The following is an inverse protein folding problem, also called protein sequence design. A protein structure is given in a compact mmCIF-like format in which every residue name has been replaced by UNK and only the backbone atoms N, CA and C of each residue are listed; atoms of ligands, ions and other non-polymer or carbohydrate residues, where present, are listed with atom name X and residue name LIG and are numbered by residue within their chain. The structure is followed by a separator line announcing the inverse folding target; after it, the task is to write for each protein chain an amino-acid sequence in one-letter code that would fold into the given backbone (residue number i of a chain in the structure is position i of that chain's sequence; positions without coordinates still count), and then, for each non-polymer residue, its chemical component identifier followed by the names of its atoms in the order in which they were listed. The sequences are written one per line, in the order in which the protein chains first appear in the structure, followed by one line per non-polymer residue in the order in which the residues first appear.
data_IF_680160270181
#
_entry.id   IF_680160270181
#
_cell.length_a   1.000
_cell.length_b   1.000
_cell.length_c   1.000
_cell.angle_alpha   90.00
_cell.angle_beta   90.00
_cell.angle_gamma   90.00
#
_symmetry.space_group_name_H-M   'P 1'
#
loop_
_entity.id
_entity.type
_entity.pdbx_description
1 polymer ?
#
# COMPACT_ATOMS: atom_id res chain seq x y z
N UNK A 1 -15.04 6.42 9.99
CA UNK A 1 -14.34 7.45 10.15
C UNK A 1 -14.18 8.80 8.93
N UNK A 2 -14.49 8.42 7.61
CA UNK A 2 -14.40 9.68 6.75
C UNK A 2 -15.84 10.27 6.75
N UNK A 3 -16.92 9.43 7.08
CA UNK A 3 -18.26 10.65 7.28
C UNK A 3 -18.34 11.28 8.57
N UNK A 4 -17.68 10.86 9.57
CA UNK A 4 -17.14 11.69 10.53
C UNK A 4 -16.91 13.04 10.94
N UNK A 5 -15.36 13.10 9.89
CA UNK A 5 -14.68 13.78 9.34
C UNK A 5 -15.35 15.03 8.50
N UNK A 6 -15.50 14.12 7.64
CA UNK A 6 -16.56 15.36 6.52
C UNK A 6 -17.33 16.73 7.32
N UNK A 7 -17.70 15.94 8.31
CA UNK A 7 -18.96 16.69 9.08
C UNK A 7 -17.94 18.10 9.84
N UNK A 8 -16.95 16.96 10.24
CA UNK A 8 -15.91 17.80 11.39
C UNK A 8 -14.89 19.23 10.76
N UNK A 9 -14.95 18.89 9.55
CA UNK A 9 -13.82 19.58 8.81
C UNK A 9 -14.57 20.96 8.65
N UNK A 10 -16.00 21.02 8.91
CA UNK A 10 -16.61 22.30 8.71
C UNK A 10 -16.71 22.85 10.06
N UNK A 11 -16.62 24.74 10.09
CA UNK A 11 -17.10 25.80 11.19
C UNK A 11 -18.95 25.15 11.58
N UNK A 12 -19.20 24.98 12.25
CA UNK A 12 -20.61 25.12 13.03
C UNK A 12 -21.35 26.38 12.72
N UNK A 13 -20.97 27.69 12.51
CA UNK A 13 -21.85 28.79 12.74
C UNK A 13 -21.67 28.97 11.32
N UNK A 14 -20.46 29.06 10.62
CA UNK A 14 -20.08 29.68 8.84
C UNK A 14 -20.44 28.31 8.08
N UNK A 15 -19.84 27.20 8.31
CA UNK A 15 -20.38 25.98 7.01
C UNK A 15 -18.83 25.95 6.00
N UNK A 16 -17.80 26.99 6.93
CA UNK A 16 -16.77 26.94 5.91
C UNK A 16 -15.86 26.39 6.57
N UNK A 17 -14.70 25.94 4.92
CA UNK A 17 -13.87 24.60 5.63
C UNK A 17 -12.87 25.05 6.60
N UNK A 18 -12.94 24.43 7.89
CA UNK A 18 -11.80 24.89 8.94
C UNK A 18 -10.46 24.86 8.31
N UNK A 19 -9.47 25.63 8.92
CA UNK A 19 -8.10 25.94 8.64
C UNK A 19 -7.59 24.76 9.44
N UNK A 20 -6.38 24.10 8.65
CA UNK A 20 -5.04 23.32 9.66
C UNK A 20 -4.98 23.63 10.81
N UNK A 21 -4.97 24.96 11.11
CA UNK A 21 -4.98 24.95 12.69
C UNK A 21 -5.95 25.35 13.15
N UNK A 22 -7.15 25.31 13.07
CA UNK A 22 -8.70 25.38 13.75
C UNK A 22 -9.08 23.74 14.32
N UNK A 23 -8.58 22.46 13.16
CA UNK A 23 -9.14 21.35 13.77
C UNK A 23 -8.89 20.93 14.89
N UNK A 24 -9.36 20.09 15.47
CA UNK A 24 -9.54 19.82 16.58
C UNK A 24 -7.96 19.22 16.88
N UNK A 25 -7.03 19.41 18.12
CA UNK A 25 -6.27 18.59 18.37
C UNK A 25 -6.47 16.93 18.12
N UNK A 26 -5.51 15.75 17.52
CA UNK A 26 -5.59 14.70 17.30
C UNK A 26 -6.24 13.66 18.81
N UNK A 27 -6.07 13.92 19.47
CA UNK A 27 -6.40 13.04 20.57
C UNK A 27 -7.82 13.27 20.80
N UNK A 28 -8.36 14.75 20.86
CA UNK A 28 -9.70 15.16 21.32
C UNK A 28 -11.07 14.81 19.76
N UNK A 29 -10.21 14.62 18.56
CA UNK A 29 -11.24 14.37 17.58
C UNK A 29 -11.41 12.69 17.64
N UNK A 30 -10.47 12.03 18.35
CA UNK A 30 -10.59 10.55 18.11
C UNK A 30 -11.33 10.16 19.32
N UNK A 31 -11.64 11.21 20.62
CA UNK A 31 -12.34 10.65 21.33
C UNK A 31 -13.96 11.03 21.13
N UNK A 32 -13.96 11.97 20.33
CA UNK A 32 -15.20 12.58 20.23
C UNK A 32 -15.71 11.24 18.78
N UNK A 33 -14.82 11.54 18.41
CA UNK A 33 -15.37 10.39 17.18
C UNK A 33 -16.03 8.44 18.20
N UNK A 34 -14.97 8.32 19.61
CA UNK A 34 -15.17 7.50 19.90
C UNK A 34 -16.57 7.51 20.65
N UNK A 35 -16.85 8.30 20.99
CA UNK A 35 -18.36 8.64 21.91
C UNK A 35 -19.63 8.75 20.70
N UNK A 36 -19.54 9.50 19.52
CA UNK A 36 -20.07 9.42 18.71
C UNK A 36 -20.74 8.21 17.95
N UNK A 37 -19.34 7.10 17.85
CA UNK A 37 -19.39 5.59 17.15
C UNK A 37 -19.44 4.89 17.82
N UNK A 38 -19.74 4.79 19.14
CA UNK A 38 -19.50 3.70 20.25
C UNK A 38 -18.47 2.55 20.04
N UNK A 39 -17.49 2.95 19.06
CA UNK A 39 -16.43 1.96 19.27
C UNK A 39 -15.89 1.47 20.23
N UNK A 40 -15.32 -0.06 20.76
CA UNK A 40 -14.37 -0.44 21.63
C UNK A 40 -13.16 0.44 21.49
N UNK A 41 -12.25 0.31 20.19
CA UNK A 41 -11.19 1.36 20.42
C UNK A 41 -10.44 2.72 21.30
N UNK A 42 -9.88 2.53 21.51
CA UNK A 42 -9.17 3.23 22.15
C UNK A 42 -8.60 4.70 21.11
N UNK A 43 -9.38 5.67 21.66
CA UNK A 43 -8.66 7.56 21.01
C UNK A 43 -7.32 7.16 20.25
N UNK A 44 -6.51 6.75 20.90
CA UNK A 44 -4.85 6.32 20.43
C UNK A 44 -4.69 5.12 19.72
N UNK A 45 -5.68 3.97 19.34
CA UNK A 45 -5.84 2.71 17.98
C UNK A 45 -6.65 3.44 17.30
N UNK A 46 -7.41 4.51 17.41
CA UNK A 46 -8.21 5.43 16.17
C UNK A 46 -7.27 6.24 15.55
N UNK A 47 -6.36 6.78 16.39
CA UNK A 47 -5.50 7.77 16.05
C UNK A 47 -4.18 7.00 14.85
N UNK A 48 -3.51 6.08 15.23
CA UNK A 48 -2.90 5.20 14.33
C UNK A 48 -3.60 4.88 13.06
N UNK A 49 -4.90 3.68 13.16
CA UNK A 49 -5.32 3.48 12.09
C UNK A 49 -5.63 4.26 11.43
N UNK A 50 -6.34 5.71 11.61
CA UNK A 50 -6.35 7.17 10.94
C UNK A 50 -4.90 7.21 10.32
N UNK A 51 -3.82 7.49 11.14
CA UNK A 51 -2.62 8.00 9.83
C UNK A 51 -2.13 6.83 9.34
N UNK A 52 -2.19 5.76 9.27
CA UNK A 52 -1.62 4.27 8.73
C UNK A 52 -1.97 3.99 7.96
N UNK A 53 -3.65 3.78 7.98
CA UNK A 53 -4.10 2.94 7.09
C UNK A 53 -5.57 3.67 6.27
N UNK A 54 -5.96 4.87 6.77
CA UNK A 54 -7.05 5.38 6.43
C UNK A 54 -6.70 6.42 5.84
N UNK A 55 -5.95 7.36 6.22
CA UNK A 55 -5.62 8.87 5.78
C UNK A 55 -4.72 8.83 4.14
N UNK A 56 -3.52 8.18 3.99
CA UNK A 56 -3.01 7.77 2.94
C UNK A 56 -3.83 7.39 1.74
N UNK A 57 -5.35 6.74 1.80
CA UNK A 57 -5.73 6.27 0.79
C UNK A 57 -6.60 6.81 0.80
N UNK A 58 -6.80 8.37 0.75
CA UNK A 58 -7.88 9.05 0.84
C UNK A 58 -8.36 9.40 -0.84
N UNK A 59 -7.59 9.15 -1.61
CA UNK A 59 -7.62 8.72 -2.97
C UNK A 59 -8.76 8.16 -3.79
N UNK A 60 -8.77 7.57 -2.44
CA UNK A 60 -9.73 6.23 -3.25
C UNK A 60 -11.35 6.01 -2.72
N UNK A 61 -11.11 6.55 -1.36
CA UNK A 61 -12.22 6.94 -0.52
C UNK A 61 -13.82 7.37 -1.92
N UNK A 62 -14.46 6.25 -1.39
CA UNK A 62 -16.01 6.51 -2.66
C UNK A 62 -16.89 7.98 -1.65
N UNK A 63 -15.86 9.25 -2.52
CA UNK A 63 -15.89 10.44 -1.92
C UNK A 63 -15.54 11.43 -3.26
N UNK A 64 -16.66 12.55 -3.50
CA UNK A 64 -16.73 13.59 -4.60
C UNK A 64 -15.23 14.17 -3.94
N UNK A 65 -14.78 15.01 -5.67
CA UNK A 65 -13.56 15.21 -5.50
C UNK A 65 -13.65 16.43 -4.80
N UNK A 66 -14.49 17.32 -4.70
CA UNK A 66 -14.78 18.25 -3.62
C UNK A 66 -14.19 18.27 -2.14
N UNK A 67 -15.32 16.93 -1.84
CA UNK A 67 -15.13 16.54 -0.05
C UNK A 67 -13.48 16.02 0.15
N UNK A 68 -13.04 15.44 -1.44
CA UNK A 68 -11.38 14.80 -1.10
C UNK A 68 -10.49 16.19 -0.83
N UNK A 69 -10.62 17.14 -1.59
CA UNK A 69 -10.08 18.25 -1.91
C UNK A 69 -9.82 19.54 -0.24
N UNK A 70 -11.33 19.36 0.83
CA UNK A 70 -11.84 19.70 1.58
C UNK A 70 -10.99 19.17 2.75
N UNK A 71 -11.43 17.92 2.67
CA UNK A 71 -10.33 16.44 3.61
C UNK A 71 -9.00 16.65 3.64
N UNK A 72 -7.91 17.02 2.36
CA UNK A 72 -6.76 16.95 2.24
C UNK A 72 -6.52 18.40 2.63
N UNK A 73 -7.27 19.33 2.74
CA UNK A 73 -6.82 20.64 3.21
C UNK A 73 -7.48 21.04 4.63
N UNK A 74 -8.14 20.63 5.23
CA UNK A 74 -8.76 20.65 6.53
C UNK A 74 -7.51 20.12 7.19
N UNK A 75 -7.52 18.78 7.43
CA UNK A 75 -6.37 17.64 7.51
C UNK A 75 -4.90 17.97 7.50
N UNK A 76 -5.08 18.77 6.58
CA UNK A 76 -3.43 19.12 6.66
C UNK A 76 -2.62 17.48 5.75
N UNK A 77 -3.30 16.89 5.04
CA UNK A 77 -3.03 15.48 4.62
C UNK A 77 -2.35 15.73 3.29
N UNK A 78 -0.93 14.91 2.64
CA UNK A 78 -0.30 14.82 1.80
C UNK A 78 -0.92 14.54 0.80
N UNK A 79 -1.33 14.86 -0.56
CA UNK A 79 -1.89 14.69 -1.93
C UNK A 79 -0.93 13.73 -2.53
N UNK A 80 -1.20 12.62 -3.05
CA UNK A 80 -0.22 11.89 -4.22
C UNK A 80 -0.47 12.68 -5.53
N UNK A 81 0.62 12.48 -6.29
CA UNK A 81 0.36 13.39 -7.82
C UNK A 81 -0.81 13.12 -8.29
N UNK A 82 -1.35 11.70 -8.95
CA UNK A 82 -2.33 11.66 -9.59
C UNK A 82 -3.83 12.23 -8.94
N UNK A 83 -3.78 12.41 -7.79
CA UNK A 83 -4.41 13.00 -7.25
C UNK A 83 -4.41 14.32 -7.72
N UNK A 84 -3.40 15.20 -7.22
CA UNK A 84 -3.35 16.26 -7.80
C UNK A 84 -3.61 16.83 -8.92
N UNK A 85 -2.92 16.39 -9.74
CA UNK A 85 -3.67 16.23 -11.58
C UNK A 85 -5.37 16.38 -11.79
N UNK A 86 -5.56 15.28 -11.16
CA UNK A 86 -7.30 15.32 -10.72
C UNK A 86 -7.95 16.78 -10.29
N UNK A 87 -7.18 17.07 -9.20
CA UNK A 87 -7.71 18.69 -8.87
C UNK A 87 -7.37 19.67 -10.35
N UNK A 88 -6.05 19.53 -10.34
CA UNK A 88 -5.82 20.70 -11.62
C UNK A 88 -6.61 20.35 -12.46
N UNK A 89 -7.16 19.74 -13.10
CA UNK A 89 -8.37 19.99 -13.99
C UNK A 89 -9.51 20.14 -14.06
N UNK A 90 -10.07 20.26 -12.65
CA UNK A 90 -11.25 21.47 -12.19
C UNK A 90 -10.90 22.48 -11.15
N UNK A 91 -9.81 22.96 -10.82
CA UNK A 91 -9.37 23.65 -10.20
C UNK A 91 -8.17 24.38 -10.19
N UNK A 92 -7.80 25.52 -9.70
CA UNK A 92 -6.44 26.00 -9.46
C UNK A 92 -5.59 25.70 -7.96
N UNK A 93 -5.00 24.72 -7.76
CA UNK A 93 -3.97 24.36 -6.80
C UNK A 93 -2.91 24.43 -6.69
N UNK A 94 -2.46 25.17 -5.27
CA UNK A 94 -1.14 24.93 -5.08
C UNK A 94 -1.06 23.95 -3.42
N UNK A 95 0.12 23.41 -3.73
CA UNK A 95 1.02 22.47 -2.54
C UNK A 95 2.11 22.74 -1.84
N UNK A 96 2.08 22.97 -0.86
CA UNK A 96 3.62 22.50 0.11
C UNK A 96 4.68 21.45 -0.29
N UNK A 97 5.52 21.79 0.10
CA UNK A 97 6.74 20.89 0.49
C UNK A 97 6.30 19.09 0.77
N UNK A 98 5.36 19.02 1.92
CA UNK A 98 5.14 17.81 2.25
C UNK A 98 3.81 17.33 1.57
N UNK A 99 3.63 18.13 0.02
CA UNK A 99 2.38 17.61 -0.74
C UNK A 99 1.28 18.50 -0.25
N UNK A 100 0.85 18.58 0.87
CA UNK A 100 -0.68 19.24 1.68
C UNK A 100 -0.81 20.55 0.78
N UNK A 101 -1.92 20.51 -0.04
CA UNK A 101 -2.85 21.73 -0.06
C UNK A 101 -2.57 23.43 0.63
N UNK A 102 -2.09 24.18 -0.14
CA UNK A 102 -2.38 25.49 0.31
C UNK A 102 -3.14 26.62 0.24
N UNK A 103 -3.37 26.07 -1.80
CA UNK A 103 -4.36 27.02 -1.94
C UNK A 103 -4.99 25.87 -2.80
N UNK A 104 -6.43 25.93 -2.85
CA UNK A 104 -7.50 25.36 -3.68
C UNK A 104 -8.77 26.50 -4.29
N UNK A 105 -8.70 26.82 -5.46
CA UNK A 105 -9.81 27.25 -5.89
C UNK A 105 -10.95 26.93 -7.27
N UNK A 106 -12.01 26.68 -7.38
CA UNK A 106 -12.30 26.36 -8.22
C UNK A 106 -13.73 27.26 -8.41
N UNK A 107 -14.91 26.97 -9.36
CA UNK A 107 -15.84 28.46 -9.22
C UNK A 107 -16.75 27.90 -8.22
N UNK A 108 -16.58 27.12 -7.40
CA UNK A 108 -17.85 26.97 -5.89
C UNK A 108 -17.24 26.85 -4.79
N UNK A 109 -15.71 26.58 -4.66
CA UNK A 109 -15.02 26.63 -2.99
C UNK A 109 -13.56 27.71 -3.85
N UNK A 110 -13.49 27.94 -2.52
CA UNK A 110 -11.96 28.89 -2.24
C UNK A 110 -11.57 28.20 -0.74
N UNK A 111 -10.11 27.88 -0.57
CA UNK A 111 -9.54 27.75 0.36
C UNK A 111 -8.43 27.74 0.04
N UNK A 112 -7.52 28.87 1.39
CA UNK A 112 -6.37 29.43 1.35
C UNK A 112 -5.63 29.14 2.15
N UNK A 113 -4.66 28.70 2.63
CA UNK A 113 -3.78 28.92 4.33
C UNK A 113 -3.55 30.63 4.58
N UNK A 114 -4.05 31.02 5.55
CA UNK A 114 -3.73 32.39 6.00
C UNK A 114 -2.24 33.06 5.70
N UNK A 115 -1.44 31.83 5.87
CA UNK A 115 0.33 32.16 5.81
C UNK A 115 0.65 32.25 4.45
N UNK A 116 -0.01 31.35 3.29
CA UNK A 116 0.77 31.05 1.97
C UNK A 116 1.02 32.20 1.29
N UNK A 117 0.96 33.82 1.36
CA UNK A 117 1.66 35.04 1.12
C UNK A 117 2.82 34.99 1.83
N UNK A 118 3.58 34.16 2.58
CA UNK A 118 5.13 34.38 3.35
C UNK A 118 5.19 32.78 3.20
N UNK A 119 4.98 32.27 2.29
CA UNK A 119 6.07 31.05 1.81
C UNK A 119 6.38 31.63 0.73
N UNK A 120 7.38 32.18 0.85
CA UNK A 120 8.39 32.91 -0.34
C UNK A 120 9.62 31.67 -0.58
N UNK A 121 9.32 30.98 -1.98
CA UNK A 121 10.06 30.47 -2.03
C UNK A 121 11.46 29.80 -1.76
N UNK A 122 11.33 28.31 -1.90
CA UNK A 122 12.79 27.22 -1.63
C UNK A 122 12.93 26.04 -0.18
N UNK A 123 11.65 25.47 -0.23
CA UNK A 123 12.42 24.17 0.09
C UNK A 123 11.74 23.28 -1.43
N UNK A 124 12.36 22.51 -1.26
CA UNK A 124 11.88 21.44 -2.38
C UNK A 124 10.95 20.68 -2.66
N UNK A 125 9.98 20.87 -3.39
CA UNK A 125 9.05 19.69 -3.34
C UNK A 125 9.87 18.78 -3.63
N UNK A 126 9.04 17.46 -3.11
CA UNK A 126 9.57 16.19 -3.75
C UNK A 126 9.50 16.00 -5.46
N UNK A 127 9.87 15.76 -6.12
CA UNK A 127 9.68 15.19 -7.53
C UNK A 127 9.43 14.21 -7.64
N UNK A 128 8.62 14.08 -8.60
CA UNK A 128 8.65 12.38 -9.51
C UNK A 128 9.84 11.93 -9.45
N UNK A 129 10.55 12.49 -10.18
CA UNK A 129 12.08 11.66 -10.47
C UNK A 129 12.48 11.37 -9.46
N UNK A 130 12.56 12.31 -8.33
CA UNK A 130 13.22 12.07 -6.42
C UNK A 130 12.30 10.48 -5.94
N UNK A 131 11.26 10.85 -5.73
CA UNK A 131 10.09 9.99 -5.41
C UNK A 131 10.98 8.33 -6.53
N UNK A 132 10.63 8.24 -7.66
CA UNK A 132 11.27 7.26 -8.65
C UNK A 132 12.65 6.22 -8.04
N UNK A 133 13.63 8.04 -7.27
CA UNK A 133 14.94 7.40 -7.36
C UNK A 133 14.83 6.55 -5.99
N UNK A 134 13.83 7.72 -4.74
CA UNK A 134 13.75 6.70 -3.67
C UNK A 134 13.09 5.23 -3.68
N UNK A 135 12.20 5.08 -4.83
CA UNK A 135 11.74 3.91 -5.32
C UNK A 135 12.86 2.33 -5.08
N UNK A 136 13.49 3.35 -6.23
CA UNK A 136 14.57 2.10 -7.09
C UNK A 136 15.74 2.00 -5.98
N UNK A 137 15.97 3.03 -5.09
CA UNK A 137 17.26 2.70 -4.19
C UNK A 137 16.76 1.44 -2.93
N UNK A 138 15.29 2.13 -2.68
CA UNK A 138 15.07 0.55 -1.63
C UNK A 138 14.78 -0.90 -2.38
N UNK A 139 14.28 -1.01 -3.83
CA UNK A 139 14.22 -2.38 -4.59
C UNK A 139 15.65 -2.31 -4.41
N UNK A 140 16.59 -1.88 -4.94
CA UNK A 140 18.07 -2.21 -4.90
C UNK A 140 18.87 -3.02 -4.18
N UNK A 141 18.31 -2.69 -3.03
CA UNK A 141 18.80 -2.83 -1.37
C UNK A 141 17.92 -3.97 -1.22
N UNK A 142 17.20 -4.56 -1.77
CA UNK A 142 16.28 -6.39 -1.95
C UNK A 142 17.33 -7.22 -1.77
N UNK A 143 17.65 -7.87 -1.84
CA UNK A 143 18.50 -8.96 -1.72
C UNK A 143 18.19 -9.94 -2.48
N UNK A 144 19.17 -10.06 -3.97
CA UNK A 144 18.57 -10.66 -4.55
C UNK A 144 17.97 -12.63 -4.12
N UNK A 145 17.18 -13.08 -4.69
CA UNK A 145 17.02 -14.37 -3.82
C UNK A 145 17.80 -15.35 -4.25
N UNK A 146 18.50 -16.03 -2.91
CA UNK A 146 19.42 -16.92 -3.45
C UNK A 146 18.55 -17.79 -3.55
N UNK A 147 17.12 -17.92 -2.73
CA UNK A 147 16.27 -19.40 -2.34
C UNK A 147 14.66 -18.74 -2.86
N UNK A 148 13.85 -19.05 -2.51
CA UNK A 148 12.69 -18.81 -3.57
C UNK A 148 11.96 -18.09 -2.72
N UNK A 149 12.57 -17.07 -1.28
CA UNK A 149 11.71 -16.76 -1.00
C UNK A 149 12.50 -15.11 -1.07
N UNK A 150 11.97 -14.12 -1.29
CA UNK A 150 12.80 -12.46 -0.79
C UNK A 150 12.63 -12.07 0.60
N UNK A 151 14.03 -11.85 1.54
CA UNK A 151 14.03 -11.47 2.77
C UNK A 151 13.30 -10.27 3.19
N UNK A 152 12.72 -10.55 4.39
CA UNK A 152 11.98 -9.29 4.63
C UNK A 152 13.37 -8.13 5.09
N UNK A 153 13.18 -6.97 4.87
CA UNK A 153 14.12 -5.46 4.85
C UNK A 153 13.37 -4.37 5.45
N UNK A 154 13.02 -3.97 6.41
CA UNK A 154 12.40 -2.85 7.00
C UNK A 154 13.02 -1.63 7.27
N UNK A 155 14.70 -1.90 6.71
CA UNK A 155 15.04 -0.34 7.29
C UNK A 155 14.48 0.84 6.65
N UNK A 156 14.24 0.55 5.18
CA UNK A 156 13.54 1.70 4.71
C UNK A 156 12.63 2.55 5.37
N UNK A 157 11.66 1.85 6.49
CA UNK A 157 10.66 2.66 7.05
C UNK A 157 10.93 2.87 8.44
N UNK A 158 12.11 2.98 9.34
CA UNK A 158 12.45 3.30 10.49
C UNK A 158 14.04 3.45 10.43
N UNK A 159 14.95 2.90 9.68
CA UNK A 159 16.55 3.43 9.81
C UNK A 159 16.60 4.90 8.99
N UNK A 160 16.83 5.36 10.08
CA UNK A 160 17.82 7.11 9.45
C UNK A 160 18.95 6.85 8.78
N UNK A 161 19.76 5.51 9.09
CA UNK A 161 20.92 5.18 8.30
C UNK A 161 21.27 4.97 6.98
N UNK A 162 20.03 4.20 6.62
CA UNK A 162 19.68 3.92 5.54
C UNK A 162 19.25 5.27 4.33
N UNK A 163 18.53 5.88 5.28
CA UNK A 163 17.98 7.33 4.23
C UNK A 163 19.09 8.26 4.42
N UNK A 164 20.04 9.05 5.10
CA UNK A 164 21.14 8.92 4.77
C UNK A 164 22.52 8.61 3.75
N UNK A 165 22.42 7.32 3.66
CA UNK A 165 23.17 6.62 2.67
C UNK A 165 22.48 6.94 1.35
N UNK A 166 20.89 7.17 1.04
CA UNK A 166 20.39 7.63 -0.33
C UNK A 166 21.18 8.91 -0.35
N UNK A 167 21.09 9.75 0.63
CA UNK A 167 21.26 11.50 0.99
C UNK A 167 23.18 11.52 -0.07
N UNK A 168 23.62 10.36 0.30
CA UNK A 168 25.07 10.60 -0.17
C UNK A 168 25.41 10.69 -1.40
N UNK A 169 24.45 9.72 -1.68
CA UNK A 169 24.15 9.18 -3.52
C UNK A 169 23.21 9.84 -4.42
N UNK A 170 22.80 11.27 -3.91
CA UNK A 170 22.05 12.14 -4.51
C UNK A 170 21.99 13.51 -4.71
N UNK A 171 21.97 14.60 -5.75
CA UNK A 171 22.61 15.27 -5.87
C UNK A 171 21.30 16.82 -4.91
N UNK A 172 20.35 15.95 -4.68
CA UNK A 172 19.20 16.67 -3.83
C UNK A 172 19.39 16.82 -2.44
N UNK A 173 20.25 17.45 -1.56
CA UNK A 173 20.70 17.35 -0.41
C UNK A 173 19.66 17.61 0.46
N UNK A 174 18.78 16.87 0.65
CA UNK A 174 17.78 16.62 2.02
C UNK A 174 18.55 16.05 3.30
N UNK A 175 17.85 15.72 4.19
CA UNK A 175 18.28 15.12 5.41
C UNK A 175 17.91 13.71 5.35
N UNK A 176 18.48 12.70 6.20
CA UNK A 176 17.71 11.68 6.19
C UNK A 176 16.11 11.32 6.98
N UNK A 177 15.84 11.90 7.63
CA UNK A 177 14.90 12.03 7.94
C UNK A 177 13.26 12.24 7.22
N UNK A 178 13.70 13.88 6.31
CA UNK A 178 12.68 14.06 5.81
C UNK A 178 12.35 13.06 4.91
N UNK A 179 13.76 12.05 3.66
CA UNK A 179 13.29 11.34 3.00
C UNK A 179 12.83 10.00 4.07
N UNK A 180 13.11 9.60 4.80
CA UNK A 180 12.29 8.71 5.58
C UNK A 180 10.86 8.31 5.83
N UNK A 181 10.63 10.32 6.42
CA UNK A 181 9.37 10.37 6.49
C UNK A 181 8.30 10.17 5.27
N UNK A 182 8.89 10.96 4.33
CA UNK A 182 7.87 11.38 3.00
C UNK A 182 7.95 9.86 2.00
N UNK A 183 8.89 8.59 2.33
CA UNK A 183 8.86 7.16 1.80
C UNK A 183 7.25 7.09 2.46
N UNK A 184 7.86 6.49 4.08
CA UNK A 184 6.59 6.20 4.82
C UNK A 184 5.26 6.14 4.25
N UNK A 185 5.49 7.62 4.90
CA UNK A 185 3.80 8.29 5.31
C UNK A 185 3.00 8.65 3.71
N UNK A 186 4.27 8.75 2.85
CA UNK A 186 3.40 9.58 1.19
C UNK A 186 3.90 8.41 0.17
N UNK A 187 4.80 8.10 0.03
CA UNK A 187 5.24 7.39 -1.00
C UNK A 187 4.42 6.02 -0.98
N UNK A 188 4.83 5.49 0.17
CA UNK A 188 4.59 3.58 0.22
C UNK A 188 3.21 3.60 0.08
N UNK A 189 2.26 4.15 0.43
CA UNK A 189 0.58 3.93 0.87
C UNK A 189 0.22 3.85 -0.54
N UNK A 190 1.26 4.94 -1.51
CA UNK A 190 0.32 5.29 -2.65
C UNK A 190 1.12 4.18 -3.81
N UNK A 191 1.80 3.28 -3.49
CA UNK A 191 2.81 2.12 -4.31
C UNK A 191 2.10 1.81 -5.83
N UNK A 192 0.88 1.65 -5.36
CA UNK A 192 0.11 1.07 -6.43
C UNK A 192 -0.26 1.96 -7.66
N UNK A 193 0.23 3.45 -7.52
CA UNK A 193 -0.07 4.45 -8.43
C UNK A 193 0.83 4.82 -8.94
N UNK A 194 2.44 4.26 -8.52
CA UNK A 194 3.79 4.45 -8.93
C UNK A 194 3.77 3.53 -10.36
N UNK A 195 4.40 4.46 -11.25
CA UNK A 195 5.14 3.63 -12.53
C UNK A 195 5.78 3.35 -12.76
N UNK A 196 5.91 2.13 -11.91
CA UNK A 196 6.40 0.54 -11.73
C UNK A 196 5.98 -0.60 -12.15
N UNK A 197 7.01 -1.69 -12.93
CA UNK A 197 6.67 -3.07 -12.75
C UNK A 197 5.63 -3.41 -11.45
N UNK A 198 4.56 -4.23 -12.43
CA UNK A 198 3.98 -5.01 -11.39
C UNK A 198 5.40 -5.71 -9.98
N UNK A 199 6.10 -6.13 -10.83
CA UNK A 199 6.87 -7.31 -9.72
C UNK A 199 8.22 -6.32 -9.36
N UNK A 200 8.40 -5.03 -9.67
CA UNK A 200 8.64 -4.47 -8.08
C UNK A 200 7.88 -3.85 -7.48
N UNK A 201 6.54 -3.78 -7.16
CA UNK A 201 5.49 -2.98 -6.71
C UNK A 201 5.49 -4.50 -5.72
N UNK A 202 5.30 -5.73 -6.32
CA UNK A 202 4.97 -7.05 -5.15
C UNK A 202 6.66 -7.19 -4.58
N UNK A 203 7.34 -7.06 -5.07
CA UNK A 203 8.76 -6.83 -4.06
C UNK A 203 8.96 -6.27 -2.91
N UNK A 204 8.49 -4.86 -3.99
CA UNK A 204 8.51 -3.68 -2.54
C UNK A 204 7.62 -4.42 -1.15
N UNK A 205 6.48 -4.41 -1.56
CA UNK A 205 5.42 -4.71 -0.16
C UNK A 205 5.96 -5.90 0.58
N UNK A 206 6.35 -7.15 -0.37
CA UNK A 206 7.10 -8.03 0.23
C UNK A 206 7.91 -7.82 1.21
N UNK A 207 9.32 -7.21 0.64
CA UNK A 207 10.46 -7.04 1.58
C UNK A 207 10.02 -5.71 2.39
N UNK A 208 9.09 -4.75 2.58
CA UNK A 208 8.64 -4.20 3.42
C UNK A 208 7.69 -4.69 4.51
N UNK A 209 7.41 -5.60 4.70
CA UNK A 209 6.14 -6.10 4.89
C UNK A 209 5.09 -5.56 5.15
N UNK A 210 4.06 -4.65 3.90
CA UNK A 210 3.19 -4.12 3.80
C UNK A 210 2.26 -4.64 3.62
N UNK A 211 1.00 -4.45 3.72
CA UNK A 211 -0.86 -4.69 2.66
C UNK A 211 -0.57 -4.45 1.57
N UNK A 212 -0.53 -4.95 0.32
CA UNK A 212 -1.27 -4.25 -0.56
C UNK A 212 -2.75 -3.43 -0.67
N UNK A 213 -2.16 -2.57 -1.12
CA UNK A 213 -3.64 -1.66 -1.53
C UNK A 213 -4.37 -2.52 -1.76
N UNK A 214 -5.75 -2.68 -1.53
CA UNK A 214 -7.18 -3.23 -1.97
C UNK A 214 -7.06 -3.21 -3.89
N UNK A 215 -7.02 -1.83 -4.23
CA UNK A 215 -7.33 -2.03 -6.04
C UNK A 215 -6.15 -2.82 -6.54
N UNK A 216 -4.72 -3.02 -5.91
CA UNK A 216 -3.85 -3.13 -6.62
C UNK A 216 -3.87 -4.94 -5.86
N UNK A 217 -4.03 -5.36 -4.66
CA UNK A 217 -4.76 -6.95 -4.88
C UNK A 217 -5.79 -7.45 -5.64
N UNK A 218 -6.92 -6.33 -5.86
CA UNK A 218 -7.88 -7.02 -6.75
C UNK A 218 -7.05 -6.89 -8.25
N UNK A 219 -5.92 -6.23 -8.70
CA UNK A 219 -5.19 -6.80 -10.15
C UNK A 219 -4.72 -7.85 -9.33
N UNK A 220 -3.84 -8.18 -8.13
CA UNK A 220 -3.01 -9.38 -8.37
C UNK A 220 -3.70 -10.46 -8.25
N UNK A 221 -4.85 -10.92 -8.10
CA UNK A 221 -5.87 -11.58 -8.05
C UNK A 221 -6.73 -12.22 -9.50
N UNK A 222 -6.59 -10.96 -10.17
CA UNK A 222 -6.78 -11.07 -11.66
C UNK A 222 -5.82 -12.42 -12.45
N UNK A 223 -4.53 -12.22 -11.77
CA UNK A 223 -3.29 -12.59 -12.82
C UNK A 223 -2.41 -13.49 -11.81
N UNK A 224 -2.98 -13.99 -10.71
CA UNK A 224 -2.37 -14.84 -10.17
C UNK A 224 -3.13 -15.25 -8.64
N UNK A 225 -2.71 -16.02 -7.89
CA UNK A 225 -3.23 -17.18 -6.63
C UNK A 225 -2.07 -15.99 -5.52
N UNK A 226 -2.86 -15.20 -4.47
CA UNK A 226 -2.38 -14.78 -3.58
C UNK A 226 -2.14 -15.27 -2.18
N UNK A 227 -1.24 -14.95 -1.71
CA UNK A 227 -1.54 -15.34 -0.22
C UNK A 227 -1.46 -14.66 0.82
N UNK A 228 -1.87 -14.24 1.91
CA UNK A 228 -1.99 -13.54 2.65
C UNK A 228 -1.56 -13.98 4.33
N UNK A 229 -0.93 -12.94 5.04
CA UNK A 229 -0.70 -13.89 6.53
C UNK A 229 -1.78 -12.67 7.22
N UNK A 230 -2.09 -13.04 8.29
CA UNK A 230 -2.86 -12.86 9.58
C UNK A 230 -2.85 -11.06 9.72
N UNK A 231 -2.30 -10.26 9.24
CA UNK A 231 -1.81 -8.96 9.26
C UNK A 231 -2.27 -8.47 7.76
N UNK A 232 -2.87 -9.06 6.96
CA UNK A 232 -2.72 -8.69 5.21
C UNK A 232 -1.54 -8.42 4.30
N UNK A 233 -0.95 -8.68 5.00
CA UNK A 233 0.92 -8.75 4.20
C UNK A 233 1.18 -9.93 3.32
N UNK A 234 1.67 -10.00 2.02
CA UNK A 234 2.09 -10.95 0.91
C UNK A 234 3.09 -11.66 1.51
N UNK A 235 2.43 -13.26 1.78
CA UNK A 235 3.20 -13.96 1.89
C UNK A 235 3.74 -15.34 0.74
N UNK A 236 2.63 -15.07 -0.21
CA UNK A 236 3.32 -15.76 -1.69
C UNK A 236 2.35 -15.19 -2.75
N UNK A 237 3.28 -15.07 -4.09
CA UNK A 237 1.97 -15.22 -5.10
C UNK A 237 2.44 -15.55 -5.99
N UNK A 238 1.31 -16.52 -7.00
CA UNK A 238 1.86 -17.20 -7.84
C UNK A 238 0.76 -16.56 -9.14
N UNK A 239 1.35 -16.42 -10.32
CA UNK A 239 1.14 -16.45 -11.40
C UNK A 239 -0.33 -17.51 -12.08
N UNK A 240 -1.42 -17.48 -12.99
CA UNK A 240 -1.94 -18.46 -13.38
C UNK A 240 -2.32 -18.39 -14.78
N UNK A 241 -1.20 -19.42 -14.91
CA UNK A 241 -0.41 -19.36 -16.32
C UNK A 241 -2.07 -19.55 -17.88
N UNK A 242 -1.88 -18.27 -18.24
CA UNK A 242 -3.10 -18.37 -19.45
C UNK A 242 -2.75 -19.51 -20.61
N UNK A 243 -1.41 -20.06 -20.74
CA UNK A 243 -1.19 -20.91 -21.66
C UNK A 243 -0.86 -22.23 -21.99
N UNK A 244 -1.90 -22.65 -21.07
CA UNK A 244 -2.47 -24.22 -21.13
C UNK A 244 -3.76 -24.43 -21.12
N UNK A 245 -4.75 -23.98 -21.98
CA UNK A 245 -5.79 -24.54 -21.98
C UNK A 245 -6.03 -24.42 -23.85
N UNK A 246 -4.94 -24.89 -24.52
CA UNK A 246 -5.45 -25.21 -25.72
C UNK A 246 -5.09 -26.82 -26.10
N UNK A 247 -5.57 -27.61 -26.15
CA UNK A 247 -5.11 -29.17 -26.41
C UNK A 247 -5.64 -30.23 -25.19
N UNK A 248 -6.44 -30.16 -24.76
CA UNK A 248 -6.91 -31.94 -24.92
C UNK A 248 -8.61 -31.71 -25.47
N UNK A 249 -8.64 -31.66 -26.90
CA UNK A 249 -10.06 -32.32 -27.40
C UNK A 249 -9.72 -33.77 -27.91
N UNK A 250 -10.77 -34.71 -28.14
CA UNK A 250 -10.74 -35.87 -28.65
C UNK A 250 -10.21 -37.08 -28.09
N UNK A 251 -11.16 -37.42 -26.81
CA UNK A 251 -12.26 -38.70 -27.48
C UNK A 251 -13.01 -39.37 -26.33
N UNK A 252 -14.55 -39.05 -26.51
CA UNK A 252 -15.31 -39.63 -26.42
C UNK A 252 -15.07 -41.45 -25.72
N UNK A 253 -16.26 -41.57 -25.06
CA UNK A 253 -17.58 -42.14 -25.01
C UNK A 253 -18.53 -41.97 -23.94
N UNK A 254 -19.67 -42.00 -23.99
CA UNK A 254 -21.05 -41.72 -23.51
C UNK A 254 -21.45 -42.44 -22.70
N UNK A 255 -21.71 -42.63 -21.41
CA UNK A 255 -22.57 -42.53 -20.60
C UNK A 255 -22.83 -42.77 -18.92
N UNK A 256 -23.66 -41.97 -18.54
CA UNK A 256 -24.87 -42.61 -17.35
C UNK A 256 -25.06 -41.18 -17.26
N UNK A 257 -26.63 -41.89 -16.70
CA UNK A 257 -28.12 -40.88 -16.43
C UNK A 257 -28.18 -40.16 -15.13
N UNK A 258 -28.58 -39.13 -15.51
CA UNK A 258 -29.29 -37.96 -14.43
C UNK A 258 -30.25 -38.39 -14.15
N UNK A 259 -30.34 -38.84 -12.63
CA UNK A 259 -31.39 -39.67 -11.59
C UNK A 259 -30.86 -40.03 -10.17
N UNK A 260 -31.52 -39.49 -9.13
CA UNK A 260 -32.31 -39.09 -8.37
C UNK A 260 -31.96 -38.34 -7.45
N UNK A 261 -33.28 -37.23 -6.96
CA UNK A 261 -33.73 -36.78 -5.83
C UNK A 261 -34.12 -37.57 -4.35
N UNK A 262 -33.33 -37.37 -3.32
CA UNK A 262 -34.00 -37.41 -2.15
C UNK A 262 -32.79 -36.64 -0.49
N UNK A 263 -33.55 -35.77 -0.41
CA UNK A 263 -33.86 -35.42 0.81
C UNK A 263 -33.72 -36.21 1.98
N UNK A 264 -33.34 -35.44 2.76
CA UNK A 264 -33.38 -34.55 4.21
C UNK A 264 -32.64 -34.80 5.50
N UNK A 265 -32.04 -33.96 5.98
CA UNK A 265 -32.84 -33.21 7.28
C UNK A 265 -31.72 -32.30 7.93
N UNK A 266 -32.28 -31.11 8.18
CA UNK A 266 -32.16 -29.88 8.81
C UNK A 266 -32.04 -29.67 10.78
N UNK A 267 -30.83 -29.23 11.41
CA UNK A 267 -31.04 -28.53 12.05
C UNK A 267 -30.90 -29.21 13.62
N UNK A 268 -30.18 -28.49 14.46
CA UNK A 268 -29.51 -27.24 14.79
C UNK A 268 -28.08 -27.59 16.18
N UNK A 269 -27.14 -26.11 16.06
CA UNK A 269 -26.23 -26.57 16.86
C UNK A 269 -26.28 -26.93 18.48
N UNK A 270 -24.94 -26.26 19.25
CA UNK A 270 -25.24 -25.86 20.74
C UNK A 270 -23.68 -25.54 21.07
N UNK A 271 -23.36 -24.19 21.41
CA UNK A 271 -21.84 -24.18 22.28
C UNK A 271 -21.81 -25.11 23.44
N UNK A 272 -20.66 -25.18 23.94
CA UNK A 272 -20.10 -25.49 25.62
C UNK A 272 -18.42 -24.68 25.41
N UNK A 273 -18.40 -24.18 25.87
CA UNK A 273 -17.03 -23.95 26.38
C UNK A 273 -16.80 -24.53 27.74
N UNK A 274 -15.45 -24.91 28.40
CA UNK A 274 -14.48 -25.09 29.17
C UNK A 274 -13.84 -25.80 29.60
N UNK A 275 -12.94 -25.60 29.70
CA UNK A 275 -11.65 -25.78 30.16
C UNK A 275 -11.64 -27.51 31.46
N UNK A 276 -10.55 -28.26 31.07
CA UNK A 276 -9.42 -28.67 31.46
C UNK A 276 -8.33 -29.60 31.33
N UNK A 277 -7.50 -29.20 31.81
CA UNK A 277 -6.24 -30.05 31.39
C UNK A 277 -6.03 -31.73 31.51
N UNK A 278 -4.28 -32.14 31.04
CA UNK A 278 -4.52 -33.61 30.35
C UNK A 278 -4.27 -34.89 31.10
N UNK A 279 -4.99 -36.06 30.43
CA UNK A 279 -4.06 -37.26 31.47
C UNK A 279 -2.89 -37.59 30.60
N UNK A 280 -1.57 -37.77 31.55
CA UNK A 280 -0.48 -38.63 31.17
C UNK A 280 -0.43 -39.79 31.07
N UNK A 281 -0.51 -40.54 29.87
CA UNK A 281 0.25 -41.83 30.32
C UNK A 281 1.04 -42.33 29.18
N UNK A 282 2.28 -42.72 29.54
CA UNK A 282 2.90 -43.85 29.56
C UNK A 282 3.33 -43.52 27.77
N UNK A 283 5.29 -43.80 27.60
CA UNK A 283 5.92 -44.28 26.53
C UNK A 283 6.31 -45.86 27.10
N UNK A 284 6.60 -46.97 25.50
CA UNK A 284 7.61 -47.31 25.93
C UNK A 284 8.61 -47.94 24.30
N UNK A 285 9.39 -48.27 24.34
CA UNK A 285 10.72 -47.44 24.06
C UNK A 285 11.49 -47.66 22.35
N UNK A 286 12.52 -47.15 22.31
CA UNK A 286 13.13 -47.02 21.03
C UNK A 286 14.01 -48.38 20.57
N UNK A 287 13.58 -49.02 19.13
CA UNK A 287 15.31 -49.59 18.35
C UNK A 287 15.12 -48.20 16.92
N UNK A 288 16.75 -48.34 16.98
CA UNK A 288 17.09 -48.00 15.78
C UNK A 288 17.26 -49.37 14.99
N UNK A 289 17.48 -48.82 13.16
CA UNK A 289 18.13 -50.16 12.77
C UNK A 289 17.39 -49.21 11.28
N UNK A 290 18.04 -48.44 10.68
CA UNK A 290 19.03 -48.54 9.12
C UNK A 290 18.21 -48.91 7.35
N UNK A 291 18.55 -48.20 6.63
CA UNK A 291 18.42 -47.60 5.47
C UNK A 291 17.13 -47.87 4.38
N UNK A 292 16.66 -46.65 4.08
CA UNK A 292 17.34 -46.37 2.79
C UNK A 292 16.43 -46.99 1.51
N UNK A 293 15.71 -45.97 1.13
CA UNK A 293 14.85 -46.09 -0.16
C UNK A 293 14.57 -44.52 -0.91
N UNK A 294 15.06 -44.60 -2.29
CA UNK A 294 14.82 -43.34 -3.11
C UNK A 294 13.76 -43.32 -3.88
N UNK A 295 12.88 -41.85 -3.76
CA UNK A 295 11.65 -41.73 -4.65
C UNK A 295 12.57 -40.27 -5.00
N UNK A 296 13.27 -40.16 -6.28
CA UNK A 296 13.54 -38.91 -7.15
C UNK A 296 11.93 -38.48 -7.46
N UNK A 297 11.18 -37.35 -6.45
CA UNK A 297 10.12 -36.86 -8.14
C UNK A 297 10.66 -35.55 -8.19
N UNK A 298 11.91 -35.36 -9.31
CA UNK A 298 11.40 -34.02 -10.43
C UNK A 298 10.41 -33.98 -11.28
N UNK A 299 9.80 -32.98 -10.79
CA UNK A 299 8.97 -31.96 -11.34
C UNK A 299 7.59 -30.84 -10.46
N UNK A 300 8.52 -30.53 -10.03
CA UNK A 300 7.91 -28.88 -9.96
C UNK A 300 8.20 -27.40 -10.90
N UNK A 301 7.93 -27.26 -12.08
CA UNK A 301 8.15 -26.00 -12.95
C UNK A 301 7.62 -25.07 -11.75
N UNK A 302 8.44 -24.32 -10.94
CA UNK A 302 7.71 -23.20 -10.27
C UNK A 302 8.12 -22.31 -11.16
N UNK A 303 7.78 -21.18 -11.81
CA UNK A 303 7.59 -20.07 -12.72
C UNK A 303 8.00 -18.56 -11.55
N UNK A 304 9.15 -18.75 -10.93
CA UNK A 304 9.60 -18.30 -10.11
C UNK A 304 9.96 -16.58 -10.86
N UNK A 305 9.79 -15.53 -10.25
CA UNK A 305 9.84 -14.11 -10.62
C UNK A 305 11.38 -13.74 -11.09
N UNK A 306 11.61 -13.80 -11.95
CA UNK A 306 13.37 -13.86 -12.49
C UNK A 306 13.46 -11.71 -12.08
N UNK A 307 14.12 -11.91 -10.98
CA UNK A 307 14.07 -10.61 -10.50
C UNK A 307 15.55 -9.81 -10.97
N UNK A 308 16.31 -10.68 -12.00
CA UNK A 308 17.43 -10.17 -12.73
C UNK A 308 16.58 -9.28 -13.80
N UNK A 309 15.89 -9.64 -14.19
CA UNK A 309 15.33 -9.27 -15.83
C UNK A 309 14.98 -7.86 -15.94
N UNK A 310 14.07 -7.25 -14.19
CA UNK A 310 12.99 -6.29 -14.03
C UNK A 310 13.99 -4.92 -13.47
N UNK A 311 15.29 -5.50 -13.05
CA UNK A 311 16.51 -4.11 -12.41
C UNK A 311 17.02 -3.44 -13.81
N UNK A 312 16.87 -4.25 -14.44
CA UNK A 312 17.42 -3.17 -15.79
C UNK A 312 16.26 -2.49 -16.98
N UNK A 313 15.19 -3.09 -16.49
CA UNK A 313 13.61 -2.45 -17.17
C UNK A 313 13.58 -1.37 -16.37
N UNK A 314 13.98 -1.21 -15.09
CA UNK A 314 13.70 -0.34 -13.97
C UNK A 314 14.93 0.77 -13.89
N UNK A 315 16.32 0.78 -14.16
CA UNK A 315 17.37 1.22 -14.39
C UNK A 315 17.01 1.69 -16.13
N UNK A 316 16.79 1.51 -17.14
CA UNK A 316 16.14 2.27 -17.70
C UNK A 316 14.66 3.22 -18.13
N UNK A 317 13.89 2.94 -16.99
CA UNK A 317 12.98 3.79 -16.92
C UNK A 317 13.21 4.58 -15.94
N UNK A 318 14.49 4.69 -15.03
CA UNK A 318 15.29 6.00 -13.91
C UNK A 318 16.20 6.20 -15.24
N UNK A 319 16.73 5.96 -16.15
CA UNK A 319 17.62 6.60 -17.17
C UNK A 319 16.43 7.65 -18.26
N UNK A 320 15.81 6.88 -18.62
CA UNK A 320 14.54 7.95 -19.57
C UNK A 320 13.74 8.94 -18.80
N UNK A 321 14.03 8.87 -17.44
CA UNK A 321 13.06 9.91 -16.56
C UNK A 321 13.82 10.74 -16.06
N UNK A 322 15.24 10.21 -16.33
CA UNK A 322 16.08 11.36 -15.47
C UNK A 322 17.00 12.59 -17.06
N UNK A 323 16.68 11.95 -18.13
CA UNK A 323 17.21 12.21 -19.53
C UNK A 323 15.98 13.38 -19.93
N UNK A 324 14.63 12.97 -19.88
CA UNK A 324 13.36 13.96 -20.10
C UNK A 324 14.00 15.02 -19.63
N UNK A 325 14.27 15.54 -18.61
CA UNK A 325 15.09 16.83 -17.85
C UNK A 325 16.03 17.46 -19.17
N UNK A 326 17.26 16.74 -18.83
CA UNK A 326 17.76 17.13 -19.49
C UNK A 326 17.61 18.26 -21.38
N UNK A 327 16.95 17.22 -21.88
CA UNK A 327 16.42 17.79 -23.23
C UNK A 327 15.34 18.68 -23.06
N UNK A 328 14.96 19.44 -21.87
CA UNK A 328 14.16 20.91 -21.72
C UNK A 328 14.95 21.93 -21.00
N UNK A 329 16.40 22.12 -21.00
CA UNK A 329 17.42 22.94 -20.48
C UNK A 329 18.09 23.66 -22.18
N UNK A 330 17.99 23.14 -23.11
CA UNK A 330 18.73 24.03 -24.51
C UNK A 330 17.53 24.75 -24.88
N UNK A 331 18.17 26.23 -24.75
CA UNK A 331 17.27 27.29 -25.58
C UNK A 331 17.58 27.29 -27.19
N UNK A 332 15.97 27.62 -28.00
CA UNK A 332 16.18 27.78 -29.22
C UNK A 332 16.63 29.23 -29.64
#
# INVERSE_FOLDING_TARGET
MWMFLCQRIHDSLTGDVLQPSMMPNNSNLWREHKKANTTPKSATTLMKLFQEDVAPNLHLADIDIQTKAKLYFALSLPVNHEQIKLFQEIASVMVDESRRIVYFKDTMLEMQLDNAKKVKQKRNVFSVEEENRMYAFVYKRIPVPKSASIPKNRDALFSLKFWNRFNQTNSINRDGQTYLKHFRYIMLPVLHLASFPKEMKLALLFSLDQPPNEDFFTELRKDGIVTLNSKGCIVGYSERNVKNETLIDVNNNPEYTMSDVEAIDVVPGKRARYNSAPPQLSLPPTQEGVLAETIEDQNELTNQLNMFDIREVVDEIIRKVSNTHASSLLPQ
#
